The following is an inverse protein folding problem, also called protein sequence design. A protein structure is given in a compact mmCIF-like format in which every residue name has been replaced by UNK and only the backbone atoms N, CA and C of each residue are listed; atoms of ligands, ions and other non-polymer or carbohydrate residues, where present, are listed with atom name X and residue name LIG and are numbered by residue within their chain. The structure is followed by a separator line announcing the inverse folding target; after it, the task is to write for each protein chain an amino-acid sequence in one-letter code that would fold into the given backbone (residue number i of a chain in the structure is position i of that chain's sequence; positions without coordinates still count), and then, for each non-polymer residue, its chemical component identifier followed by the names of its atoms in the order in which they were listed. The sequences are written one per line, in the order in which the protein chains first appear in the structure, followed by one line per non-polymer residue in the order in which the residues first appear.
data_IF_231797930436
#
_entry.id   IF_231797930436
#
_cell.length_a   1.000
_cell.length_b   1.000
_cell.length_c   1.000
_cell.angle_alpha   90.00
_cell.angle_beta   90.00
_cell.angle_gamma   90.00
#
_symmetry.space_group_name_H-M   'P 1'
#
loop_
_entity.id
_entity.type
_entity.pdbx_description
1 polymer ?
#
# COMPACT_ATOMS: atom_id res chain seq x y z
N UNK A 1 1.83 2.96 0.33
CA UNK A 1 2.10 4.44 0.58
C UNK A 1 1.04 5.56 0.85
N UNK A 2 -0.08 5.89 0.87
CA UNK A 2 -1.24 6.58 1.33
C UNK A 2 -0.99 6.53 2.66
N UNK A 3 -0.96 5.30 3.60
CA UNK A 3 -1.39 5.01 4.76
C UNK A 3 0.19 4.77 5.49
N UNK A 4 1.36 4.58 4.94
CA UNK A 4 2.44 4.13 5.38
C UNK A 4 2.44 2.74 6.28
N UNK A 5 0.86 2.22 6.15
CA UNK A 5 1.11 0.92 6.78
C UNK A 5 1.56 -0.30 5.80
N UNK A 6 2.48 -1.35 6.18
CA UNK A 6 2.88 -2.59 5.26
C UNK A 6 2.21 -3.75 5.66
N UNK A 7 1.19 -4.29 6.14
CA UNK A 7 0.57 -5.02 6.18
C UNK A 7 -0.50 -5.59 4.91
N UNK A 8 -0.87 -6.55 4.77
CA UNK A 8 -1.46 -7.24 4.32
C UNK A 8 -2.96 -7.22 4.22
N UNK A 9 -3.97 -7.22 3.22
CA UNK A 9 -5.51 -7.52 3.37
C UNK A 9 -5.51 -5.85 4.38
N UNK A 10 -4.93 -4.88 3.89
CA UNK A 10 -5.32 -3.48 4.13
C UNK A 10 -5.70 -2.58 2.73
N UNK A 11 -6.83 -1.96 3.79
CA UNK A 11 -7.46 -1.06 2.59
C UNK A 11 -7.99 0.77 3.05
N UNK A 12 -7.09 1.27 2.28
CA UNK A 12 -7.53 3.39 3.16
C UNK A 12 -8.69 3.78 1.91
N UNK A 13 -9.63 4.01 2.74
CA UNK A 13 -11.00 4.68 2.05
C UNK A 13 -10.66 6.43 3.06
N UNK A 14 -10.84 7.13 0.87
CA UNK A 14 -10.83 8.55 1.78
C UNK A 14 -12.17 9.19 1.08
N UNK A 15 -12.67 10.03 1.75
CA UNK A 15 -14.21 10.73 1.27
C UNK A 15 -13.56 11.93 2.34
N UNK A 16 -12.81 12.55 1.77
CA UNK A 16 -12.86 14.38 2.01
C UNK A 16 -14.31 14.74 2.22
N UNK A 17 -15.14 14.81 1.98
CA UNK A 17 -16.15 15.07 1.70
C UNK A 17 -18.08 14.76 2.77
N UNK A 18 -17.25 13.76 3.53
CA UNK A 18 -17.85 12.85 4.23
C UNK A 18 -18.73 14.26 5.17
N UNK A 19 -20.49 13.59 5.67
CA UNK A 19 -21.23 14.34 6.20
C UNK A 19 -20.19 14.24 7.92
N UNK A 20 -20.08 13.36 7.92
CA UNK A 20 -19.38 12.95 9.65
C UNK A 20 -17.96 12.78 9.32
N UNK A 21 -17.18 13.84 9.63
CA UNK A 21 -15.50 14.00 10.14
C UNK A 21 -14.87 12.67 10.37
N UNK A 22 -15.27 11.84 11.04
CA UNK A 22 -14.75 10.50 11.06
C UNK A 22 -14.70 9.51 10.06
N UNK A 23 -15.88 10.09 8.86
CA UNK A 23 -15.43 9.21 7.82
C UNK A 23 -14.81 9.26 6.61
N UNK A 24 -13.82 10.35 6.81
CA UNK A 24 -13.43 11.26 5.84
C UNK A 24 -11.57 10.30 5.78
N UNK A 25 -11.52 9.79 6.28
CA UNK A 25 -10.48 8.76 6.59
C UNK A 25 -10.55 7.56 7.01
N UNK A 26 -10.37 6.17 6.43
CA UNK A 26 -10.64 5.63 7.15
C UNK A 26 -9.90 4.33 7.00
N UNK A 27 -9.11 3.41 8.15
CA UNK A 27 -7.64 2.42 7.41
C UNK A 27 -9.02 1.18 7.41
N UNK A 28 -8.79 -0.07 7.33
CA UNK A 28 -9.09 -1.45 7.54
C UNK A 28 -7.90 -1.90 7.49
N UNK A 29 -7.68 -2.89 8.40
CA UNK A 29 -6.88 -3.98 8.88
C UNK A 29 -7.55 -5.39 8.85
N UNK A 30 -6.72 -6.17 9.06
CA UNK A 30 -7.16 -7.76 9.27
C UNK A 30 -7.15 -7.69 10.41
N UNK A 31 -8.38 -8.33 11.26
CA UNK A 31 -8.38 -8.12 12.53
C UNK A 31 -7.20 -9.06 13.32
N UNK A 32 -6.79 -8.75 14.43
CA UNK A 32 -5.76 -9.69 15.44
C UNK A 32 -6.06 -9.33 16.44
N UNK A 33 -5.43 -10.96 17.36
CA UNK A 33 -5.86 -10.99 18.97
C UNK A 33 -4.00 -11.62 19.55
N UNK A 34 -3.72 -11.99 20.39
CA UNK A 34 -2.67 -12.23 20.46
C UNK A 34 -3.01 -14.22 20.42
N UNK A 35 -4.21 -14.77 20.46
CA UNK A 35 -4.18 -16.13 19.72
C UNK A 35 -3.96 -16.11 18.37
N UNK A 36 -4.72 -15.23 17.53
CA UNK A 36 -4.39 -15.25 16.39
C UNK A 36 -3.08 -14.85 15.68
N UNK A 37 -2.67 -13.87 16.42
CA UNK A 37 -0.77 -14.02 16.26
C UNK A 37 0.26 -15.35 16.51
N UNK A 38 -0.64 -16.28 17.28
CA UNK A 38 0.50 -17.14 17.47
C UNK A 38 0.03 -17.95 15.90
N UNK A 39 -0.80 -18.31 15.43
CA UNK A 39 -1.01 -18.86 13.86
C UNK A 39 -0.78 -18.04 12.61
N UNK A 40 -0.09 -16.89 12.59
CA UNK A 40 -1.14 -16.14 11.25
C UNK A 40 0.35 -15.22 11.59
N UNK A 41 1.31 -15.13 12.77
CA UNK A 41 1.98 -13.97 12.95
C UNK A 41 1.14 -12.79 13.32
N UNK A 42 2.10 -11.84 13.62
CA UNK A 42 1.94 -10.63 14.14
C UNK A 42 1.74 -9.55 13.22
N UNK A 43 -0.34 -9.11 13.53
CA UNK A 43 -0.75 -8.24 12.85
C UNK A 43 -1.08 -6.79 13.71
N UNK A 44 -0.73 -5.80 13.18
CA UNK A 44 -1.09 -4.57 14.18
C UNK A 44 -2.42 -4.66 14.58
N UNK A 45 -2.46 -4.17 15.90
CA UNK A 45 -3.57 -3.65 16.34
C UNK A 45 -4.11 -2.05 15.89
N UNK A 46 -5.34 -1.87 16.76
CA UNK A 46 -5.78 -0.50 15.93
C UNK A 46 -5.12 0.34 16.54
N UNK A 47 -4.51 0.39 17.38
CA UNK A 47 -3.62 1.25 18.19
C UNK A 47 -2.19 1.54 17.77
N UNK A 48 -1.92 0.27 17.27
CA UNK A 48 -0.32 1.03 16.36
C UNK A 48 -0.48 1.27 14.70
N UNK A 49 -1.92 0.63 14.47
CA UNK A 49 -2.76 1.30 13.17
C UNK A 49 -2.05 2.81 13.36
N UNK A 50 -3.31 3.02 13.85
CA UNK A 50 -3.62 4.47 14.05
C UNK A 50 -1.99 5.29 14.73
N UNK A 51 -0.97 4.83 14.88
CA UNK A 51 0.32 5.33 15.62
C UNK A 51 1.22 5.77 14.22
N UNK A 52 1.12 4.27 13.10
CA UNK A 52 1.70 4.30 12.48
C UNK A 52 1.18 5.10 10.98
N UNK A 53 0.20 4.99 10.61
CA UNK A 53 -0.89 5.91 9.75
C UNK A 53 -1.17 7.19 9.85
N UNK A 54 -1.30 7.74 11.30
CA UNK A 54 -2.00 8.90 11.68
C UNK A 54 -3.47 8.62 11.43
N UNK A 55 -4.06 7.98 11.07
CA UNK A 55 -5.72 8.09 10.55
C UNK A 55 -6.09 7.61 12.23
N UNK A 56 -7.08 8.55 12.98
CA UNK A 56 -8.10 8.10 13.56
C UNK A 56 -9.02 7.38 14.01
N UNK A 57 -9.98 6.91 12.82
CA UNK A 57 -10.52 5.57 12.23
C UNK A 57 -9.72 4.86 12.00
N UNK A 58 -9.79 3.64 12.84
CA UNK A 58 -9.07 2.77 12.23
C UNK A 58 -10.34 1.32 12.60
N UNK A 59 -10.96 0.39 11.54
CA UNK A 59 -11.59 -0.53 11.67
C UNK A 59 -11.30 -1.85 11.08
N UNK A 60 -11.31 -3.16 11.62
CA UNK A 60 -11.25 -4.30 10.91
C UNK A 60 -12.14 -4.43 9.75
N UNK A 61 -11.12 -4.77 9.16
CA UNK A 61 -11.52 -5.25 7.35
C UNK A 61 -13.05 -6.38 7.61
N UNK A 62 -13.81 -6.85 8.07
CA UNK A 62 -14.46 -7.49 8.46
C UNK A 62 -15.95 -6.24 8.29
N UNK A 63 -15.83 -5.05 8.36
CA UNK A 63 -16.64 -3.77 8.77
C UNK A 63 -16.61 -2.97 7.09
N UNK A 64 -15.18 -3.47 6.26
CA UNK A 64 -15.37 -2.60 5.07
C UNK A 64 -16.52 -2.55 4.06
N UNK A 65 -17.64 -3.42 4.27
CA UNK A 65 -18.46 -3.76 3.01
C UNK A 65 -19.76 -2.88 3.62
N UNK A 66 -20.02 -3.24 4.70
CA UNK A 66 -21.05 -1.97 5.45
C UNK A 66 -20.97 -0.87 5.76
N UNK A 67 -19.75 -0.24 5.77
CA UNK A 67 -19.55 0.71 5.75
C UNK A 67 -19.10 1.58 4.61
N UNK A 68 -18.13 0.81 3.57
CA UNK A 68 -18.72 0.98 2.20
C UNK A 68 -20.09 1.53 1.50
N UNK A 69 -20.83 0.35 2.17
CA UNK A 69 -22.85 0.43 1.62
C UNK A 69 -23.03 1.48 2.14
N UNK A 70 -22.92 2.24 3.24
CA UNK A 70 -23.62 3.67 4.28
C UNK A 70 -22.61 4.86 3.74
N UNK A 71 -21.35 4.96 2.70
CA UNK A 71 -20.70 5.98 2.59
C UNK A 71 -21.63 6.17 1.06
N UNK A 72 -21.46 5.57 0.14
CA UNK A 72 -22.23 5.14 -1.14
C UNK A 72 -23.47 5.90 -1.17
N UNK A 73 -24.05 6.00 -0.21
CA UNK A 73 -25.47 6.97 0.13
C UNK A 73 -25.33 8.22 -0.04
N UNK A 74 -23.87 8.72 0.20
CA UNK A 74 -23.21 10.49 0.38
C UNK A 74 -22.73 10.32 -1.19
N UNK A 75 -22.04 9.06 -1.46
CA UNK A 75 -21.03 9.35 -2.57
C UNK A 75 -21.85 9.63 -3.97
N UNK A 76 -21.32 10.78 -4.92
CA UNK A 76 -21.46 10.89 -6.40
C UNK A 76 -20.83 10.06 -7.28
N UNK A 77 -19.45 9.78 -6.84
CA UNK A 77 -18.49 9.62 -7.39
C UNK A 77 -17.66 8.95 -6.93
N UNK A 78 -16.94 6.99 -6.83
CA UNK A 78 -15.83 6.21 -6.28
C UNK A 78 -14.63 6.77 -7.53
N UNK A 79 -13.97 6.77 -6.94
CA UNK A 79 -12.28 7.03 -7.51
C UNK A 79 -11.80 5.55 -7.10
N UNK A 80 -11.65 3.98 -7.72
CA UNK A 80 -11.16 2.88 -7.70
C UNK A 80 -9.15 2.81 -8.24
N UNK A 81 -8.98 2.28 -7.22
CA UNK A 81 -7.33 2.24 -7.36
C UNK A 81 -6.89 0.69 -8.48
N UNK A 82 -6.44 1.12 -9.76
CA UNK A 82 -6.26 0.23 -10.52
C UNK A 82 -4.87 0.64 -11.29
N UNK A 83 -3.96 -0.56 -11.61
CA UNK A 83 -2.46 -0.63 -12.31
C UNK A 83 -2.76 -0.53 -13.53
N UNK A 84 -2.75 0.61 -14.30
CA UNK A 84 -2.38 1.17 -15.26
C UNK A 84 -1.49 1.34 -16.09
N UNK A 85 -0.34 1.16 -15.38
CA UNK A 85 0.85 1.00 -16.21
C UNK A 85 1.09 -0.17 -17.22
N UNK A 86 2.12 0.42 -18.22
CA UNK A 86 1.43 -0.88 -19.41
C UNK A 86 2.35 -1.86 -19.13
N UNK A 87 3.72 -1.49 -18.15
CA UNK A 87 4.97 -2.65 -17.44
C UNK A 87 4.17 -3.62 -16.58
N UNK A 88 3.23 -3.60 -16.25
CA UNK A 88 2.49 -4.30 -14.57
C UNK A 88 1.04 -4.90 -15.47
N UNK A 89 1.26 -5.14 -16.43
CA UNK A 89 0.18 -6.08 -16.67
C UNK A 89 0.13 -7.25 -16.04
N UNK A 90 -0.42 -8.12 -15.90
CA UNK A 90 -0.60 -9.20 -15.04
C UNK A 90 -1.57 -10.54 -15.98
N UNK A 91 -0.64 -11.36 -16.18
CA UNK A 91 -1.47 -12.54 -16.76
C UNK A 91 -2.76 -13.08 -15.45
N UNK A 92 -2.81 -12.41 -14.15
CA UNK A 92 -3.59 -13.49 -12.96
C UNK A 92 -4.10 -12.14 -12.35
N UNK A 93 -5.26 -12.16 -12.62
CA UNK A 93 -6.00 -11.47 -11.39
C UNK A 93 -5.64 -11.18 -10.49
N UNK A 94 -5.63 -9.92 -10.00
CA UNK A 94 -4.95 -9.75 -8.81
C UNK A 94 -6.31 -9.58 -7.55
N UNK A 95 -6.11 -9.25 -6.43
CA UNK A 95 -7.31 -9.13 -5.40
C UNK A 95 -7.94 -7.73 -5.80
N UNK A 96 -6.69 -6.82 -6.06
CA UNK A 96 -7.55 -5.59 -6.59
C UNK A 96 -8.66 -5.40 -7.55
N UNK A 97 -8.27 -6.19 -8.54
CA UNK A 97 -8.92 -6.28 -9.71
C UNK A 97 -10.03 -6.97 -9.17
N UNK A 98 -10.14 -7.86 -8.92
CA UNK A 98 -11.61 -8.68 -8.27
C UNK A 98 -12.41 -7.85 -7.36
N UNK A 99 -12.05 -6.81 -6.44
CA UNK A 99 -12.29 -5.80 -5.55
C UNK A 99 -12.95 -5.02 -6.69
N UNK A 100 -12.18 -4.49 -7.44
CA UNK A 100 -12.88 -3.37 -8.05
C UNK A 100 -13.91 -3.67 -9.09
N UNK A 101 -14.06 -4.70 -9.52
CA UNK A 101 -15.26 -5.94 -10.43
C UNK A 101 -16.58 -5.61 -9.16
N UNK A 102 -15.89 -6.65 -8.38
CA UNK A 102 -17.37 -6.36 -7.21
C UNK A 102 -17.56 -5.34 -6.61
N UNK A 103 -16.97 -4.01 -6.49
CA UNK A 103 -17.54 -3.18 -6.29
C UNK A 103 -18.15 -2.38 -7.85
N UNK A 104 -17.98 -2.36 -9.30
CA UNK A 104 -18.73 -2.18 -10.01
C UNK A 104 -19.91 -2.40 -10.39
N UNK A 105 -19.92 -4.03 -9.99
CA UNK A 105 -21.00 -4.55 -10.08
C UNK A 105 -22.24 -4.27 -9.06
N UNK A 106 -21.23 -4.23 -7.73
CA UNK A 106 -22.56 -3.87 -6.84
C UNK A 106 -23.19 -2.32 -6.64
N UNK A 107 -22.50 -1.31 -7.39
CA UNK A 107 -23.21 -0.14 -7.19
C UNK A 107 -23.36 0.86 -8.85
N UNK A 108 -23.88 0.10 -9.51
CA UNK A 108 -24.37 -0.04 -11.27
C UNK A 108 -24.00 1.71 -11.35
N UNK A 109 -24.62 2.09 -10.26
CA UNK A 109 -25.76 3.68 -10.97
C UNK A 109 -24.79 4.64 -9.81
N UNK A 110 -23.19 4.26 -9.69
CA UNK A 110 -22.29 5.20 -9.24
C UNK A 110 -21.41 5.70 -10.46
N UNK A 111 -20.99 6.59 -10.34
CA UNK A 111 -19.89 7.20 -11.68
C UNK A 111 -18.65 6.50 -10.76
N UNK A 112 -17.41 5.46 -11.92
CA UNK A 112 -16.58 5.43 -11.19
C UNK A 112 -15.47 6.26 -12.35
N UNK A 113 -14.64 6.56 -11.10
CA UNK A 113 -13.47 7.98 -11.79
C UNK A 113 -12.16 7.00 -11.71
N UNK A 114 -11.13 7.53 -12.13
CA UNK A 114 -9.64 6.92 -12.13
C UNK A 114 -8.90 7.66 -11.14
N UNK A 115 -8.37 7.02 -10.17
CA UNK A 115 -7.23 7.54 -8.65
C UNK A 115 -6.19 7.78 -9.55
N UNK A 116 -5.69 6.89 -10.36
CA UNK A 116 -4.67 6.36 -11.07
C UNK A 116 -4.11 8.30 -11.40
N UNK A 117 -4.54 9.21 -12.07
CA UNK A 117 -3.97 10.45 -12.29
C UNK A 117 -3.79 11.42 -11.13
N UNK A 118 -4.61 11.35 -10.25
CA UNK A 118 -4.36 11.79 -8.61
C UNK A 118 -3.56 11.61 -8.21
N UNK A 119 -2.95 9.81 -7.56
CA UNK A 119 -2.01 9.62 -6.86
C UNK A 119 -0.62 9.81 -7.80
N UNK A 120 -0.43 9.67 -9.31
CA UNK A 120 1.06 10.09 -9.77
C UNK A 120 1.09 11.39 -9.51
N UNK A 121 -0.09 12.43 -9.49
CA UNK A 121 0.17 13.72 -9.48
C UNK A 121 0.61 14.07 -7.90
N UNK A 122 0.12 13.47 -7.05
CA UNK A 122 1.07 13.30 -5.65
C UNK A 122 2.37 12.94 -5.87
N UNK A 123 1.95 11.51 -6.06
CA UNK A 123 3.72 10.97 -6.35
C UNK A 123 4.61 11.35 -7.37
N UNK A 124 4.37 12.41 -8.00
CA UNK A 124 5.25 12.97 -8.89
C UNK A 124 6.18 13.56 -8.02
N UNK A 125 5.70 14.78 -7.50
CA UNK A 125 6.68 15.86 -6.42
C UNK A 125 6.82 14.81 -5.20
N UNK A 126 8.11 15.27 -4.89
CA UNK A 126 8.55 14.30 -3.42
C UNK A 126 8.66 15.47 -2.69
N UNK A 127 8.17 15.13 -1.49
CA UNK A 127 8.38 15.88 0.10
C UNK A 127 10.08 15.71 0.42
N UNK A 128 10.35 16.64 1.37
CA UNK A 128 11.48 16.57 1.73
C UNK A 128 11.88 15.29 2.60
N UNK A 129 10.85 14.90 3.49
CA UNK A 129 11.23 13.38 3.99
C UNK A 129 11.62 11.94 3.10
N UNK A 130 10.63 12.45 1.49
CA UNK A 130 10.83 11.27 0.56
C UNK A 130 12.11 11.61 0.47
N UNK A 131 12.56 12.90 0.08
CA UNK A 131 14.19 12.59 -0.35
C UNK A 131 14.92 12.44 0.89
N UNK A 132 15.11 12.41 1.62
CA UNK A 132 15.81 11.87 2.61
C UNK A 132 15.80 10.27 2.36
N UNK A 133 14.64 9.83 2.58
CA UNK A 133 14.46 7.96 2.12
C UNK A 133 15.07 7.70 1.13
N UNK A 134 14.82 8.42 -0.13
CA UNK A 134 15.31 8.12 -1.49
C UNK A 134 17.25 8.09 -1.55
N UNK A 135 17.50 9.22 -0.74
CA UNK A 135 19.08 9.57 -0.65
C UNK A 135 19.39 8.31 0.00
N UNK A 136 19.00 7.85 1.34
CA UNK A 136 19.26 6.79 1.50
C UNK A 136 19.01 5.07 0.82
N UNK A 137 18.10 5.41 0.27
CA UNK A 137 18.30 4.06 -0.72
C UNK A 137 19.69 4.24 -1.65
N UNK A 138 19.48 5.18 -2.53
CA UNK A 138 20.88 5.33 -3.45
C UNK A 138 22.44 5.06 -2.64
N UNK A 139 22.12 5.51 -1.29
CA UNK A 139 23.37 5.37 -0.70
C UNK A 139 23.63 4.06 -0.05
N UNK A 140 22.66 3.31 0.56
CA UNK A 140 22.78 1.78 0.46
C UNK A 140 23.40 1.16 -0.66
N UNK A 141 22.28 1.37 -2.02
CA UNK A 141 23.08 0.78 -3.44
C UNK A 141 24.55 1.07 -3.72
N UNK A 142 24.43 2.35 -3.83
CA UNK A 142 26.10 2.70 -4.14
C UNK A 142 27.49 2.04 -3.25
N UNK A 143 27.11 1.42 -1.76
CA UNK A 143 27.62 0.79 -1.20
C UNK A 143 28.06 -0.61 -1.30
N UNK A 144 26.68 -1.27 -1.94
CA UNK A 144 26.52 -2.15 -2.36
C UNK A 144 27.57 -2.66 -3.66
N UNK A 145 27.08 -1.98 -4.83
CA UNK A 145 28.04 -1.72 -5.72
C UNK A 145 29.61 -1.83 -5.59
N UNK A 146 29.99 -0.41 -4.66
CA UNK A 146 31.58 -0.42 -4.10
C UNK A 146 31.72 -1.97 -3.68
N UNK A 147 31.00 -2.50 -3.27
CA UNK A 147 31.46 -3.74 -2.56
C UNK A 147 32.37 -4.81 -3.42
N UNK A 148 30.63 -5.17 -4.12
CA UNK A 148 30.79 -5.54 -5.97
C UNK A 148 32.11 -5.45 -6.46
N UNK A 149 31.86 -4.20 -6.74
CA UNK A 149 33.32 -3.83 -7.58
C UNK A 149 34.97 -4.28 -7.10
N UNK A 150 35.11 -4.15 -5.50
CA UNK A 150 35.95 -4.93 -5.20
C UNK A 150 36.42 -6.40 -4.93
N UNK A 151 35.02 -7.27 -5.19
CA UNK A 151 34.85 -8.44 -5.67
C UNK A 151 35.07 -9.24 -6.52
N UNK A 152 34.21 -8.54 -7.24
CA UNK A 152 34.19 -9.04 -8.91
C UNK A 152 35.58 -9.46 -9.09
N UNK A 153 35.75 -10.81 -9.74
CA UNK A 153 37.00 -11.27 -10.69
C UNK A 153 36.57 -12.49 -11.56
N UNK A 154 37.33 -12.72 -12.95
CA UNK A 154 37.38 -13.55 -13.58
C UNK A 154 37.40 -15.23 -12.76
N UNK A 155 36.03 -15.66 -12.69
CA UNK A 155 35.78 -17.13 -12.48
C UNK A 155 34.77 -17.06 -10.74
N UNK A 156 34.36 -15.92 -10.64
CA UNK A 156 33.56 -15.41 -9.43
C UNK A 156 32.34 -15.75 -10.17
N UNK A 157 30.89 -16.40 -9.78
CA UNK A 157 29.59 -16.64 -10.05
C UNK A 157 28.53 -15.95 -9.53
N UNK A 158 27.25 -15.61 -10.56
CA UNK A 158 26.54 -14.96 -10.50
C UNK A 158 26.02 -14.72 -9.29
N UNK A 159 25.56 -15.75 -8.25
CA UNK A 159 25.25 -15.80 -7.01
C UNK A 159 26.13 -15.45 -5.79
N UNK A 160 27.84 -15.21 -6.34
CA UNK A 160 28.70 -14.75 -4.95
C UNK A 160 28.46 -13.38 -5.52
N UNK A 161 28.44 -12.86 -6.36
CA UNK A 161 27.75 -11.12 -6.38
C UNK A 161 26.48 -10.91 -5.76
N UNK A 162 25.50 -11.39 -6.24
CA UNK A 162 24.09 -11.44 -5.30
C UNK A 162 24.29 -11.29 -4.18
N UNK A 163 25.44 -12.52 -3.56
CA UNK A 163 25.52 -12.60 -1.67
C UNK A 163 25.91 -11.42 -1.12
N UNK A 164 27.37 -10.22 -2.38
CA UNK A 164 28.08 -9.39 -1.71
C UNK A 164 26.67 -8.50 -1.61
N UNK A 165 25.88 -8.01 -2.34
CA UNK A 165 24.37 -7.00 -2.91
C UNK A 165 23.86 -6.84 -1.26
N UNK A 166 23.28 -8.59 -1.15
CA UNK A 166 22.57 -8.68 -0.20
C UNK A 166 23.39 -8.63 1.47
N UNK A 167 24.38 -8.66 1.53
CA UNK A 167 25.37 -8.05 2.75
C UNK A 167 24.74 -6.40 2.81
N UNK A 168 25.08 -5.70 1.90
CA UNK A 168 24.50 -4.11 2.21
C UNK A 168 23.30 -3.92 2.22
N UNK A 169 22.41 -4.88 1.60
CA UNK A 169 20.70 -4.43 1.65
C UNK A 169 20.33 -4.75 2.82
N UNK A 170 20.60 -6.00 3.93
CA UNK A 170 20.23 -6.48 5.29
C UNK A 170 20.89 -5.51 6.25
#
# INVERSE_FOLDING_TARGET
YLSGVDQEETILLLFPDAHDPRDREILFSLETSEELAIWHGAKLTKSEATEQAGIQNVQWLGNFDSTLHRLMAEADVLYLNDNQHTRASSPIETREMRENERIRVKYPNHTIGRSAPILHKIRSVKSNEEIVQLQRACDITKAGFDRVLQFVKPGVMEYEIEAEFMHEFL
#
